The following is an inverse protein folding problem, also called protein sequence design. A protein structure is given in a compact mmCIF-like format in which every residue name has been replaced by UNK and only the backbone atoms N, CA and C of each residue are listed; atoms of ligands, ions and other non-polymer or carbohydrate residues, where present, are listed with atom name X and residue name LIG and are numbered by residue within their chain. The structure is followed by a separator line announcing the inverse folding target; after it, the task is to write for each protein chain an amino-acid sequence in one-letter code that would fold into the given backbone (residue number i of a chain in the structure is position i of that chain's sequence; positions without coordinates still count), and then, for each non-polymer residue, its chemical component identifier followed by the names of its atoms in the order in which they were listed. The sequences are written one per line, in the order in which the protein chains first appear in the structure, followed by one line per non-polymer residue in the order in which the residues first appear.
data_IF_587432844764
#
_entry.id   IF_587432844764
#
_cell.length_a   1.000
_cell.length_b   1.000
_cell.length_c   1.000
_cell.angle_alpha   90.00
_cell.angle_beta   90.00
_cell.angle_gamma   90.00
#
_symmetry.space_group_name_H-M   'P 1'
#
loop_
_entity.id
_entity.type
_entity.pdbx_description
1 polymer ?
#
# COMPACT_ATOMS: atom_id res chain seq x y z
N UNK A 1 20.04 23.98 -1.62
CA UNK A 1 18.83 24.20 -0.82
C UNK A 1 18.00 24.36 -2.89
N UNK A 2 16.80 23.16 -2.52
CA UNK A 2 16.34 23.06 -3.93
C UNK A 2 15.38 24.03 -3.95
N UNK A 3 14.98 24.69 -5.49
CA UNK A 3 13.78 25.63 -5.53
C UNK A 3 12.41 24.78 -5.91
N UNK A 4 11.40 25.35 -5.46
CA UNK A 4 9.96 25.05 -5.91
C UNK A 4 9.84 25.45 -7.16
N UNK A 5 9.28 24.24 -7.70
CA UNK A 5 8.92 24.10 -9.70
C UNK A 5 7.55 23.96 -9.45
N UNK A 6 6.99 24.45 -10.41
CA UNK A 6 5.46 24.06 -11.22
C UNK A 6 5.58 22.30 -11.87
N UNK A 7 4.93 21.38 -11.41
CA UNK A 7 4.84 20.40 -12.15
C UNK A 7 3.92 20.66 -13.68
N UNK A 8 4.53 19.93 -14.89
CA UNK A 8 4.54 20.57 -16.17
C UNK A 8 3.93 18.45 -16.71
N UNK A 9 3.19 18.15 -16.61
CA UNK A 9 2.27 16.75 -17.10
C UNK A 9 2.83 17.08 -18.63
N UNK A 10 3.49 15.89 -19.60
CA UNK A 10 3.63 16.15 -20.78
C UNK A 10 2.32 14.31 -21.25
N UNK A 11 2.08 14.51 -22.17
CA UNK A 11 1.73 12.86 -23.41
C UNK A 11 3.13 12.52 -23.06
N UNK A 12 2.77 10.78 -22.63
CA UNK A 12 3.84 10.14 -22.40
C UNK A 12 4.80 9.76 -21.44
N UNK A 13 4.72 10.86 -20.29
CA UNK A 13 5.45 10.95 -19.01
C UNK A 13 5.45 9.47 -18.60
N UNK A 14 6.32 9.20 -18.20
CA UNK A 14 6.49 7.61 -17.35
C UNK A 14 6.16 7.97 -15.97
N UNK A 15 5.30 6.75 -15.14
CA UNK A 15 5.33 7.09 -13.74
C UNK A 15 6.54 7.24 -13.51
N UNK A 16 8.17 6.70 -13.38
CA UNK A 16 9.19 7.44 -12.99
C UNK A 16 9.36 8.33 -13.37
N UNK A 17 9.22 9.37 -13.86
CA UNK A 17 9.12 10.81 -14.76
C UNK A 17 8.75 11.96 -13.83
N UNK A 18 7.40 10.98 -13.25
CA UNK A 18 6.52 11.93 -12.15
C UNK A 18 7.10 11.94 -10.99
N UNK A 19 7.30 10.67 -10.29
CA UNK A 19 7.69 10.34 -9.03
C UNK A 19 9.20 11.32 -8.89
N UNK A 20 10.20 11.52 -10.10
CA UNK A 20 11.12 12.29 -10.12
C UNK A 20 10.99 13.70 -9.78
N UNK A 21 10.02 14.26 -10.32
CA UNK A 21 9.77 15.70 -10.44
C UNK A 21 9.17 15.93 -9.14
N UNK A 22 8.61 15.25 -8.26
CA UNK A 22 8.02 15.39 -7.31
C UNK A 22 9.36 15.95 -5.63
N UNK A 23 10.82 16.05 -6.17
CA UNK A 23 11.35 16.53 -5.12
C UNK A 23 11.41 18.08 -5.16
N UNK A 24 10.72 19.00 -6.30
CA UNK A 24 10.46 19.57 -6.31
C UNK A 24 9.20 20.99 -6.53
N UNK A 25 8.46 19.59 -5.78
CA UNK A 25 7.36 20.61 -5.77
C UNK A 25 6.25 21.02 -4.61
N UNK A 26 6.92 20.14 -3.78
CA UNK A 26 6.68 20.37 -2.01
C UNK A 26 5.62 19.09 -1.48
N UNK A 27 5.44 19.45 0.51
CA UNK A 27 4.67 18.55 0.71
C UNK A 27 5.17 17.20 0.47
N UNK A 28 4.37 16.47 1.06
CA UNK A 28 4.23 14.96 0.79
C UNK A 28 5.05 14.75 -0.67
N UNK A 29 4.71 15.08 -1.98
CA UNK A 29 5.58 14.66 -2.82
C UNK A 29 7.03 14.26 -3.05
N UNK A 30 7.57 15.47 -2.18
CA UNK A 30 9.10 15.23 -1.99
C UNK A 30 9.30 14.32 -0.85
N UNK A 31 8.45 13.27 -0.01
CA UNK A 31 8.61 12.41 1.02
C UNK A 31 8.42 11.05 -0.18
N UNK A 32 7.59 10.92 -1.10
CA UNK A 32 7.17 9.72 -2.42
C UNK A 32 8.55 10.04 -2.69
N UNK A 33 9.29 11.03 -3.49
CA UNK A 33 10.42 10.88 -4.19
C UNK A 33 11.36 10.05 -3.70
N UNK A 34 11.65 10.72 -2.12
CA UNK A 34 12.67 10.58 -1.49
C UNK A 34 12.45 8.95 -1.15
N UNK A 35 11.19 8.11 -0.65
CA UNK A 35 10.83 6.92 -0.10
C UNK A 35 11.06 6.36 -1.55
N UNK A 36 10.65 6.64 -2.91
CA UNK A 36 11.03 5.95 -4.07
C UNK A 36 12.82 5.26 -3.79
N UNK A 37 14.04 6.56 -3.88
CA UNK A 37 15.22 6.30 -3.68
C UNK A 37 15.54 5.62 -2.42
N UNK A 38 14.69 5.56 -1.49
CA UNK A 38 15.24 4.84 -0.50
C UNK A 38 14.79 3.37 -0.94
N UNK A 39 14.12 3.35 -1.18
CA UNK A 39 13.36 1.99 -1.57
C UNK A 39 15.12 1.31 -2.94
N UNK A 40 15.51 2.09 -3.67
CA UNK A 40 16.52 1.71 -4.73
C UNK A 40 17.89 1.74 -4.00
N UNK A 41 18.15 2.17 -3.10
CA UNK A 41 19.30 2.57 -2.36
C UNK A 41 19.73 0.81 -1.53
N UNK A 42 18.18 0.85 -0.67
CA UNK A 42 17.94 -0.41 0.42
C UNK A 42 18.17 -2.11 -0.59
N UNK A 43 18.22 -1.84 -2.07
CA UNK A 43 18.20 -2.99 -3.31
C UNK A 43 19.45 -2.64 -3.49
N UNK A 44 20.69 -1.60 -3.81
CA UNK A 44 21.61 -1.30 -4.10
C UNK A 44 22.53 -2.36 -2.83
N UNK A 45 22.35 -1.51 -1.80
CA UNK A 45 22.98 -1.98 -0.33
C UNK A 45 22.82 -3.69 -0.18
N UNK A 46 22.35 -3.85 -0.59
CA UNK A 46 21.97 -5.82 -0.42
C UNK A 46 21.01 -5.61 0.75
N UNK A 47 20.62 -4.46 1.49
CA UNK A 47 20.22 -4.14 2.67
C UNK A 47 18.79 -5.52 3.22
N UNK A 48 18.98 -6.06 4.19
CA UNK A 48 18.15 -6.81 5.25
C UNK A 48 16.68 -5.84 4.96
N UNK A 49 15.52 -6.63 4.22
CA UNK A 49 14.47 -5.83 4.10
C UNK A 49 13.41 -6.33 5.31
N UNK A 50 12.93 -5.33 5.96
CA UNK A 50 11.78 -5.38 7.05
C UNK A 50 10.20 -5.23 6.69
N UNK A 51 9.52 -5.55 5.82
CA UNK A 51 8.31 -5.08 5.38
C UNK A 51 7.16 -5.60 6.28
N UNK A 52 6.64 -3.99 6.97
CA UNK A 52 5.80 -4.44 8.08
C UNK A 52 4.24 -3.51 7.84
N UNK A 53 3.43 -4.01 8.18
CA UNK A 53 1.90 -3.44 7.90
C UNK A 53 1.13 -3.76 8.84
N UNK A 54 0.01 -3.26 8.61
CA UNK A 54 -1.50 -3.75 9.72
C UNK A 54 -2.23 -4.44 8.82
N UNK A 55 -3.14 -4.91 9.83
CA UNK A 55 -4.43 -5.77 9.27
C UNK A 55 -5.35 -5.21 8.51
N UNK A 56 -5.54 -4.05 8.29
CA UNK A 56 -6.55 -3.24 6.95
C UNK A 56 -5.56 -3.62 5.85
N UNK A 57 -4.54 -3.30 5.92
CA UNK A 57 -3.62 -3.30 4.83
C UNK A 57 -3.62 -4.92 3.80
N UNK A 58 -3.95 -5.63 4.50
CA UNK A 58 -4.45 -6.81 4.14
C UNK A 58 -5.73 -7.31 3.96
N UNK A 59 -6.92 -6.47 4.32
CA UNK A 59 -8.11 -6.28 4.21
C UNK A 59 -8.17 -5.78 2.72
N UNK A 60 -7.39 -4.71 2.34
CA UNK A 60 -7.45 -4.29 1.10
C UNK A 60 -6.87 -5.10 0.06
N UNK A 61 -7.08 -4.21 -1.29
CA UNK A 61 -6.30 -5.03 -2.40
C UNK A 61 -4.87 -5.01 -2.48
N UNK A 62 -3.80 -4.72 -1.14
CA UNK A 62 -2.80 -4.64 -1.02
C UNK A 62 -2.19 -5.49 -1.42
N UNK A 63 -2.89 -6.79 -0.06
CA UNK A 63 -2.62 -8.48 -0.03
C UNK A 63 -2.01 -9.21 -1.18
N UNK A 64 -2.50 -8.36 -2.60
CA UNK A 64 -1.80 -9.29 -3.55
C UNK A 64 -0.06 -8.35 -4.04
N UNK A 65 0.23 -7.18 -4.02
CA UNK A 65 1.13 -6.98 -4.22
C UNK A 65 1.80 -7.18 -3.01
N UNK A 66 1.43 -6.95 -1.83
CA UNK A 66 2.27 -7.57 -0.86
C UNK A 66 2.81 -9.26 -0.80
N UNK A 67 2.28 -9.79 -1.79
CA UNK A 67 2.16 -11.26 -1.98
C UNK A 67 3.29 -10.95 -2.83
N UNK A 68 3.05 -10.25 -3.91
CA UNK A 68 4.15 -10.71 -5.25
C UNK A 68 5.77 -9.64 -4.71
N UNK A 69 5.71 -9.22 -3.98
CA UNK A 69 7.05 -8.30 -2.79
C UNK A 69 7.62 -9.46 -2.31
N UNK A 70 6.89 -10.12 -1.73
CA UNK A 70 7.31 -11.21 -0.65
C UNK A 70 7.72 -12.49 -2.18
N UNK A 71 7.19 -12.86 -2.99
CA UNK A 71 7.78 -13.73 -4.26
C UNK A 71 8.84 -13.26 -4.62
N UNK A 72 9.01 -11.62 -5.29
CA UNK A 72 10.33 -11.49 -6.23
C UNK A 72 11.22 -11.14 -5.05
N UNK A 73 11.09 -11.79 -3.78
CA UNK A 73 12.41 -11.52 -2.85
C UNK A 73 12.90 -10.74 -2.49
N UNK A 74 12.00 -9.39 -2.54
CA UNK A 74 12.20 -8.22 -2.15
C UNK A 74 12.27 -8.40 -0.29
N UNK A 75 11.39 -8.56 0.42
CA UNK A 75 10.99 -8.78 1.77
C UNK A 75 12.09 -9.77 2.04
N UNK A 76 12.97 -9.81 3.49
CA UNK A 76 12.94 -10.93 4.08
C UNK A 76 12.91 -11.12 5.28
N UNK A 77 12.04 -10.31 6.09
CA UNK A 77 11.11 -10.71 7.29
C UNK A 77 10.07 -9.71 7.19
N UNK A 78 8.58 -10.21 7.59
CA UNK A 78 7.73 -10.03 8.22
C UNK A 78 7.21 -9.87 9.01
N UNK A 79 6.52 -8.55 9.49
CA UNK A 79 5.95 -8.26 10.74
C UNK A 79 4.69 -7.99 10.38
N UNK A 80 3.87 -8.13 11.14
CA UNK A 80 2.06 -7.73 10.65
C UNK A 80 1.49 -8.08 11.94
N UNK A 81 0.34 -8.03 12.21
CA UNK A 81 -0.78 -8.34 13.30
C UNK A 81 -1.45 -9.05 12.79
N UNK A 82 -2.31 -9.89 13.97
CA UNK A 82 -2.96 -11.40 13.87
C UNK A 82 -4.02 -11.00 12.98
N UNK A 83 -4.90 -9.46 12.40
CA UNK A 83 -5.60 -9.62 11.33
C UNK A 83 -4.84 -10.06 9.90
N UNK A 84 -3.84 -9.36 9.86
CA UNK A 84 -2.67 -9.54 8.09
C UNK A 84 -2.95 -10.85 8.52
N UNK A 85 -2.68 -12.18 9.09
CA UNK A 85 -2.55 -13.60 8.82
C UNK A 85 -3.68 -14.38 8.53
N UNK A 86 -4.76 -13.81 9.54
CA UNK A 86 -6.12 -14.54 9.72
C UNK A 86 -6.63 -14.15 8.27
N UNK A 87 -6.85 -12.83 7.61
CA UNK A 87 -7.62 -12.44 6.65
C UNK A 87 -6.75 -12.64 5.24
N UNK A 88 -5.50 -13.12 5.38
CA UNK A 88 -4.68 -13.43 3.94
C UNK A 88 -5.28 -14.85 3.74
N UNK A 89 -5.48 -15.59 4.97
CA UNK A 89 -6.09 -17.27 4.80
C UNK A 89 -7.25 -16.77 4.50
N UNK A 90 -8.27 -16.09 4.96
CA UNK A 90 -9.73 -16.17 4.45
C UNK A 90 -9.79 -16.15 3.12
N UNK A 91 -9.09 -14.99 2.29
CA UNK A 91 -8.82 -14.92 0.80
C UNK A 91 -8.09 -16.05 0.35
N UNK A 92 -7.14 -16.54 0.76
CA UNK A 92 -6.47 -17.49 -0.07
C UNK A 92 -7.54 -19.00 -0.36
N UNK A 93 -8.47 -19.00 0.93
CA UNK A 93 -9.60 -20.10 1.07
C UNK A 93 -10.75 -19.61 0.40
N UNK A 94 -10.88 -18.81 -0.25
CA UNK A 94 -11.72 -17.93 -1.32
C UNK A 94 -13.04 -17.22 -0.51
N UNK A 95 -12.68 -16.51 0.29
CA UNK A 95 -14.01 -15.41 1.02
C UNK A 95 -13.30 -14.47 0.02
N UNK A 96 -14.49 -13.89 0.15
CA UNK A 96 -14.60 -12.13 -1.28
C UNK A 96 -15.07 -11.07 -0.63
N UNK A 97 -13.99 -10.23 -0.18
CA UNK A 97 -14.23 -9.13 0.72
C UNK A 97 -14.62 -7.67 -0.65
N UNK A 98 -15.73 -7.39 -0.26
CA UNK A 98 -16.83 -6.15 -0.79
C UNK A 98 -15.88 -4.62 -0.92
N UNK A 99 -16.40 -3.96 -1.82
CA UNK A 99 -16.37 -2.71 -1.35
C UNK A 99 -17.93 -2.03 -1.11
N UNK A 100 -17.91 -1.29 0.04
CA UNK A 100 -18.40 -0.79 0.91
C UNK A 100 -18.41 0.70 0.88
N UNK A 101 -18.83 1.22 1.54
CA UNK A 101 -19.17 2.37 2.42
C UNK A 101 -18.55 3.07 3.10
N UNK A 102 -17.90 4.13 4.10
CA UNK A 102 -17.67 4.30 5.41
C UNK A 102 -19.09 4.72 6.20
N UNK A 103 -20.13 4.77 5.38
CA UNK A 103 -21.42 5.36 6.09
C UNK A 103 -22.28 4.59 5.90
N UNK A 104 -22.03 3.32 5.94
CA UNK A 104 -22.68 1.90 6.01
C UNK A 104 -23.56 2.17 6.93
N UNK A 105 -24.74 1.92 7.80
CA UNK A 105 -25.67 1.44 8.68
C UNK A 105 -25.09 0.66 9.25
N UNK A 106 -24.26 0.52 10.92
CA UNK A 106 -23.89 -0.56 10.89
C UNK A 106 -24.62 -1.37 11.73
N UNK A 107 -26.66 -1.09 12.35
CA UNK A 107 -27.28 -1.94 12.45
C UNK A 107 -27.77 -2.72 11.87
N UNK A 108 -27.91 -2.10 10.59
CA UNK A 108 -28.28 -2.89 9.28
C UNK A 108 -27.17 -4.43 8.72
N UNK A 109 -25.74 -3.87 9.11
CA UNK A 109 -24.42 -4.83 8.76
C UNK A 109 -25.10 -5.71 9.91
N UNK A 110 -25.32 -5.41 10.89
CA UNK A 110 -25.23 -6.12 11.80
C UNK A 110 -26.73 -7.59 12.16
N UNK A 111 -27.23 -6.64 11.80
CA UNK A 111 -28.91 -7.52 11.26
C UNK A 111 -28.57 -8.90 10.33
N UNK A 112 -27.19 -8.20 9.06
CA UNK A 112 -26.78 -9.15 8.29
C UNK A 112 -25.93 -10.08 8.33
N UNK A 113 -25.29 -10.21 9.39
CA UNK A 113 -23.89 -10.45 9.73
C UNK A 113 -22.92 -10.54 9.56
N UNK A 114 -23.03 -8.78 8.60
CA UNK A 114 -21.74 -8.49 7.62
C UNK A 114 -20.79 -7.94 8.89
N UNK A 115 -19.66 -7.98 8.59
CA UNK A 115 -18.46 -7.35 9.29
C UNK A 115 -17.95 -6.32 8.38
N UNK A 116 -17.73 -4.81 8.89
CA UNK A 116 -16.79 -3.73 8.23
C UNK A 116 -15.86 -3.30 8.69
N UNK A 117 -14.51 -3.32 7.41
CA UNK A 117 -13.67 -2.51 7.74
C UNK A 117 -13.01 -1.66 6.89
N UNK A 118 -13.51 -0.10 7.60
CA UNK A 118 -13.39 0.74 6.98
C UNK A 118 -14.49 0.78 5.61
N UNK A 119 -14.68 1.01 4.36
CA UNK A 119 -15.30 0.42 3.41
C UNK A 119 -15.07 -0.89 2.72
N UNK A 120 -14.61 -1.61 4.03
CA UNK A 120 -14.92 -3.31 3.19
C UNK A 120 -15.49 -3.80 4.01
N UNK A 121 -16.43 -5.02 3.45
CA UNK A 121 -17.36 -5.52 4.03
C UNK A 121 -16.82 -7.11 3.62
#
# INVERSE_FOLDING_TARGET
MVKVKDLKWKQDMRVSELVDSYEFIGFQSVELQRASEVIVKMKKDSAKVFLTFTSNMVTSGLRGFFAQLIELGIADVIVTTVGGLEEDIMKATGEDFQIGSFQTDDVELHEKGINRVGNLL
#
